data_IF_345705692381
#
_entry.id   IF_345705692381
#
_cell.length_a   1.000
_cell.length_b   1.000
_cell.length_c   1.000
_cell.angle_alpha   90.00
_cell.angle_beta   90.00
_cell.angle_gamma   90.00
#
_symmetry.space_group_name_H-M   'P 1'
#
loop_
_entity.id
_entity.type
_entity.pdbx_description
1 polymer ?
#
# COMPACT_ATOMS: atom_id res chain seq x y z
N UNK A 1 -7.37 -28.01 6.32
CA UNK A 1 -8.17 -27.83 7.38
C UNK A 1 -7.79 -26.17 7.46
N UNK A 2 -7.95 -24.91 6.53
CA UNK A 2 -7.72 -23.89 7.47
C UNK A 2 -8.71 -23.11 8.31
N UNK A 3 -8.14 -22.90 9.53
CA UNK A 3 -8.41 -22.45 10.52
C UNK A 3 -8.84 -20.88 10.06
N UNK A 4 -10.40 -20.64 10.13
CA UNK A 4 -10.53 -19.47 9.83
C UNK A 4 -10.29 -18.58 10.96
N UNK A 5 -9.04 -17.75 11.25
CA UNK A 5 -9.38 -16.99 12.26
C UNK A 5 -10.25 -16.08 12.22
N UNK A 6 -11.31 -15.57 13.74
CA UNK A 6 -12.61 -15.18 13.79
C UNK A 6 -11.68 -13.38 13.12
N UNK A 7 -13.05 -12.98 12.07
CA UNK A 7 -12.32 -11.73 11.65
C UNK A 7 -12.55 -10.51 13.19
N UNK A 8 -11.37 -9.54 13.07
CA UNK A 8 -11.45 -8.90 13.79
C UNK A 8 -13.15 -7.81 13.81
N UNK A 9 -13.63 -7.34 14.86
CA UNK A 9 -14.73 -6.32 15.05
C UNK A 9 -14.51 -5.50 14.17
N UNK A 10 -13.08 -5.06 14.11
CA UNK A 10 -12.38 -3.66 13.44
C UNK A 10 -12.07 -3.60 12.35
N UNK A 11 -11.16 -2.91 11.11
CA UNK A 11 -10.90 -2.63 10.44
C UNK A 11 -9.23 -2.66 11.53
N UNK A 12 -7.46 -3.50 10.53
CA UNK A 12 -6.95 -2.61 10.84
C UNK A 12 -6.09 -2.39 9.69
N UNK A 13 -5.73 -1.48 10.31
CA UNK A 13 -5.01 0.14 9.56
C UNK A 13 -3.48 -0.11 9.90
N UNK A 14 -2.57 0.02 9.11
CA UNK A 14 -0.97 0.11 8.67
C UNK A 14 -0.44 1.85 8.29
N UNK A 15 -0.41 2.33 8.83
CA UNK A 15 0.27 3.64 8.11
C UNK A 15 1.74 3.72 8.63
N UNK A 16 2.65 4.58 7.87
CA UNK A 16 3.74 4.23 7.36
C UNK A 16 4.35 5.34 6.32
N UNK A 17 5.54 6.35 7.07
CA UNK A 17 6.56 6.98 5.70
C UNK A 17 7.17 6.57 5.98
N UNK A 18 7.31 5.81 4.05
CA UNK A 18 8.57 5.24 3.33
C UNK A 18 9.96 5.72 3.73
N UNK A 19 9.91 7.32 3.41
CA UNK A 19 10.74 8.07 2.81
C UNK A 19 11.39 7.09 1.64
N UNK A 20 10.60 7.35 0.80
CA UNK A 20 11.67 6.12 -0.18
C UNK A 20 11.32 4.43 0.18
N UNK A 21 10.20 3.86 -0.93
CA UNK A 21 10.08 2.22 -0.58
C UNK A 21 11.31 1.25 -1.23
N UNK A 22 11.35 1.58 -2.24
CA UNK A 22 12.31 0.57 -3.45
C UNK A 22 13.22 -0.02 -2.40
N UNK A 23 14.16 0.81 -1.71
CA UNK A 23 15.26 0.10 -0.73
C UNK A 23 14.66 -0.78 0.51
N UNK A 24 13.07 -0.72 0.80
CA UNK A 24 12.73 -1.39 1.51
C UNK A 24 11.33 -2.27 1.53
N UNK A 25 11.45 -2.72 -0.25
CA UNK A 25 10.04 -3.09 -0.69
C UNK A 25 10.27 -4.77 -0.11
N UNK A 26 11.25 -5.29 0.11
CA UNK A 26 11.25 -6.43 0.90
C UNK A 26 10.65 -6.78 2.02
N UNK A 27 11.02 -6.06 3.05
CA UNK A 27 10.84 -6.14 3.91
C UNK A 27 9.30 -5.40 4.14
N UNK A 28 8.61 -4.15 3.71
CA UNK A 28 7.64 -4.11 3.30
C UNK A 28 6.84 -5.52 2.82
N UNK A 29 7.09 -6.15 2.48
CA UNK A 29 6.45 -7.40 1.86
C UNK A 29 6.20 -8.35 2.96
N UNK A 30 7.52 -8.80 3.54
CA UNK A 30 7.19 -9.04 4.96
C UNK A 30 6.00 -9.18 6.27
N UNK A 31 6.88 -7.55 6.06
CA UNK A 31 5.30 -6.85 7.48
C UNK A 31 4.37 -7.60 7.02
N UNK A 32 3.94 -6.91 5.51
CA UNK A 32 2.21 -7.02 5.17
C UNK A 32 1.78 -8.73 4.95
N UNK A 33 2.77 -9.49 4.80
CA UNK A 33 2.68 -11.15 4.73
C UNK A 33 2.06 -11.56 6.45
N UNK A 34 3.21 -10.95 7.33
CA UNK A 34 3.06 -11.39 8.60
C UNK A 34 2.54 -10.75 9.47
N UNK A 35 1.51 -9.37 9.06
CA UNK A 35 0.78 -8.57 9.75
C UNK A 35 -0.65 -8.59 8.80
N UNK A 36 -0.78 -8.90 7.51
CA UNK A 36 -1.62 -8.65 7.26
C UNK A 36 -2.77 -7.62 7.38
N UNK A 37 -2.61 -6.40 7.50
CA UNK A 37 -3.66 -5.79 7.72
C UNK A 37 -4.60 -5.17 6.18
N UNK A 38 -5.69 -4.44 6.78
CA UNK A 38 -6.74 -4.40 6.27
C UNK A 38 -6.44 -3.47 4.84
N UNK A 39 -5.74 -2.47 5.29
CA UNK A 39 -5.20 -1.82 4.66
C UNK A 39 -4.30 -0.95 5.27
N UNK A 40 -3.27 -0.85 4.20
CA UNK A 40 -1.71 0.08 4.42
C UNK A 40 -1.45 1.12 3.93
N UNK A 41 -1.72 2.23 4.46
CA UNK A 41 -1.07 3.64 3.82
C UNK A 41 0.01 3.88 4.08
N UNK A 42 0.71 4.37 2.85
CA UNK A 42 2.17 4.47 3.00
C UNK A 42 2.13 5.82 1.84
N UNK A 43 3.18 7.15 2.68
CA UNK A 43 3.33 7.92 2.64
C UNK A 43 4.75 8.65 1.98
N UNK A 44 5.44 9.57 1.24
CA UNK A 44 6.27 9.42 0.75
C UNK A 44 7.13 8.32 0.15
N UNK A 45 6.55 7.75 -0.61
CA UNK A 45 6.80 6.16 -1.57
C UNK A 45 8.33 6.33 -2.72
N UNK A 46 7.87 8.10 -2.63
CA UNK A 46 9.15 8.40 -4.39
C UNK A 46 9.13 7.54 -5.27
N UNK A 47 8.08 6.73 -5.77
CA UNK A 47 8.22 5.99 -6.60
C UNK A 47 7.70 6.86 -8.40
N UNK A 48 7.77 5.87 -9.46
CA UNK A 48 7.50 6.81 -10.43
C UNK A 48 6.67 6.05 -10.72
N UNK A 49 6.05 6.18 -12.21
CA UNK A 49 5.34 5.86 -12.79
C UNK A 49 5.62 4.60 -13.75
N UNK A 50 7.00 4.19 -13.96
CA UNK A 50 7.55 3.04 -14.49
C UNK A 50 7.85 2.20 -13.52
N UNK A 51 7.85 2.35 -12.06
CA UNK A 51 8.28 1.60 -10.90
C UNK A 51 7.14 0.80 -10.64
N UNK A 52 7.40 -0.64 -11.03
CA UNK A 52 6.30 -1.58 -10.54
C UNK A 52 6.06 -1.72 -8.87
N UNK A 53 5.16 -1.55 -8.24
CA UNK A 53 4.73 -2.22 -6.89
C UNK A 53 3.35 -3.83 -7.10
N UNK A 54 3.70 -4.53 -7.01
CA UNK A 54 2.80 -5.48 -6.46
C UNK A 54 2.94 -5.98 -5.34
N UNK A 55 1.28 -6.13 -4.69
CA UNK A 55 1.40 -6.91 -3.03
C UNK A 55 0.38 -7.88 -3.46
N UNK A 56 0.67 -9.32 -3.36
CA UNK A 56 -0.68 -10.47 -3.68
C UNK A 56 -1.53 -9.62 -2.66
N UNK A 57 -2.62 -10.59 -2.95
CA UNK A 57 -4.10 -10.37 -2.16
C UNK A 57 -4.64 -8.64 -1.47
N UNK A 58 -3.80 -7.97 -2.63
CA UNK A 58 -3.71 -6.62 -2.40
C UNK A 58 -4.54 -5.67 -3.76
N UNK A 59 -5.62 -4.64 -3.76
CA UNK A 59 -5.54 -3.74 -4.57
C UNK A 59 -4.70 -2.83 -4.09
N UNK A 60 -3.83 -1.98 -5.32
CA UNK A 60 -3.11 -0.95 -5.39
C UNK A 60 -3.23 -0.13 -5.65
N UNK A 61 -3.71 1.25 -5.00
CA UNK A 61 -3.72 2.92 -5.34
C UNK A 61 -2.51 3.73 -5.41
N UNK A 62 -2.19 4.11 -6.33
CA UNK A 62 -1.01 5.24 -5.73
C UNK A 62 -1.19 6.46 -6.44
N UNK A 63 -1.08 7.39 -5.91
CA UNK A 63 -0.10 8.82 -6.67
C UNK A 63 0.85 9.39 -6.62
N UNK A 64 1.65 8.96 -7.72
CA UNK A 64 2.73 9.33 -7.96
C UNK A 64 2.97 10.91 -8.34
N UNK A 65 3.99 11.44 -7.34
CA UNK A 65 4.45 13.04 -8.01
C UNK A 65 5.27 12.96 -9.58
N UNK A 66 4.71 13.43 -10.31
CA UNK A 66 4.90 14.18 -11.08
C UNK A 66 5.69 14.97 -11.61
N UNK A 67 6.68 15.73 -12.52
CA UNK A 67 7.36 17.36 -12.75
C UNK A 67 8.55 17.47 -12.79
N UNK A 68 9.55 17.20 -11.85
CA UNK A 68 11.02 17.77 -11.32
C UNK A 68 11.65 16.86 -12.02
N UNK A 69 11.74 15.46 -12.52
CA UNK A 69 12.90 14.32 -12.43
C UNK A 69 13.16 14.15 -11.43
N UNK A 70 12.81 14.74 -9.95
CA UNK A 70 13.77 14.21 -8.61
C UNK A 70 12.18 13.62 -7.95
N UNK A 71 12.69 11.90 -7.49
CA UNK A 71 11.73 11.32 -7.02
C UNK A 71 11.14 11.47 -5.50
N UNK A 72 10.29 12.39 -4.89
CA UNK A 72 9.68 12.62 -4.51
C UNK A 72 8.55 12.67 -3.57
N UNK A 73 7.82 12.24 -2.10
CA UNK A 73 6.48 12.58 -2.14
C UNK A 73 5.82 11.44 -2.83
N UNK A 74 4.71 11.58 -2.95
CA UNK A 74 3.52 10.64 -3.72
C UNK A 74 3.13 9.34 -2.54
N UNK A 75 2.45 8.61 -2.78
CA UNK A 75 1.14 7.99 -1.74
C UNK A 75 0.85 6.36 -2.12
N UNK A 76 1.17 5.67 -1.03
CA UNK A 76 0.52 3.99 -1.80
C UNK A 76 -0.45 3.43 -0.83
N UNK A 77 -1.46 3.39 -1.31
CA UNK A 77 -2.94 2.95 -0.80
C UNK A 77 -3.41 1.19 -0.80
N UNK A 78 -2.79 0.03 0.02
CA UNK A 78 -2.66 -0.98 0.05
C UNK A 78 -4.55 -1.25 0.45
N UNK A 79 -5.56 -1.98 -0.32
CA UNK A 79 -6.45 -2.33 0.38
C UNK A 79 -6.46 -4.17 0.03
N UNK A 80 -6.84 -4.58 1.23
CA UNK A 80 -7.46 -6.06 0.60
C UNK A 80 -8.43 -6.39 -0.01
N UNK A 81 -7.84 -7.44 -1.44
CA UNK A 81 -8.88 -7.61 -2.43
C UNK A 81 -10.35 -8.32 -2.09
N UNK A 82 -10.48 -8.88 -0.82
CA UNK A 82 -12.05 -9.32 0.16
C UNK A 82 -12.62 -8.17 0.90
N UNK A 83 -12.29 -6.71 0.78
CA UNK A 83 -12.76 -5.66 1.26
C UNK A 83 -13.17 -4.79 0.19
N UNK A 84 -15.13 -4.83 0.18
CA UNK A 84 -15.84 -3.93 -0.66
C UNK A 84 -15.25 -2.33 -0.82
N UNK A 85 -14.86 -1.64 -1.72
CA UNK A 85 -14.50 -0.61 -1.94
C UNK A 85 -14.73 0.34 -3.41
N UNK A 86 -14.51 1.55 -3.32
CA UNK A 86 -14.79 2.04 -5.11
C UNK A 86 -13.47 3.09 -4.38
N UNK A 87 -12.66 3.36 -5.56
CA UNK A 87 -11.42 4.55 -5.75
C UNK A 87 -12.45 5.55 -6.01
N UNK A 88 -11.97 6.70 -5.57
CA UNK A 88 -12.33 8.09 -6.24
C UNK A 88 -11.23 8.55 -6.36
N UNK A 89 -10.95 9.26 -7.60
CA UNK A 89 -9.77 10.09 -8.05
C UNK A 89 -9.45 11.07 -7.08
N UNK A 90 -8.33 11.37 -6.85
CA UNK A 90 -7.89 12.86 -6.12
C UNK A 90 -7.85 13.84 -7.44
N UNK A 91 -8.92 14.86 -6.54
CA UNK A 91 -8.69 16.47 -7.46
C UNK A 91 -7.53 16.61 -8.01
N UNK A 92 -7.36 17.12 -9.58
CA UNK A 92 -6.14 17.14 -9.88
C UNK A 92 -5.32 18.75 -9.38
#
# INVERSE_FOLDING_TARGET
>A
MTMISPKSIGLKLCSWNANGILNKISEFKIFVEKHSPDLALIQETHLRPHHNINIPNYNCYRNDRIGDGIARGGTLILVKKNISHHNIPTPP
#
